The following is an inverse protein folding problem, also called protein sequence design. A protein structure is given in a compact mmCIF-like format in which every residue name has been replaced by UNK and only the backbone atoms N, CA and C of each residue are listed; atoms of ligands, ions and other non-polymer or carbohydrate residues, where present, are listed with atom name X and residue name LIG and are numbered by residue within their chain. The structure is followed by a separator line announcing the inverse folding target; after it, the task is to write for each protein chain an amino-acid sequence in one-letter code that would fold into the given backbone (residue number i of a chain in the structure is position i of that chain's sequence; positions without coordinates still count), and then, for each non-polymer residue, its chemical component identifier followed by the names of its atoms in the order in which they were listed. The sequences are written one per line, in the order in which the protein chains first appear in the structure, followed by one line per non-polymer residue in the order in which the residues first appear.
data_IF_389550221847
#
_entry.id   IF_389550221847
#
_cell.length_a   1.000
_cell.length_b   1.000
_cell.length_c   1.000
_cell.angle_alpha   90.00
_cell.angle_beta   90.00
_cell.angle_gamma   90.00
#
_symmetry.space_group_name_H-M   'P 1'
#
loop_
_entity.id
_entity.type
_entity.pdbx_description
1 polymer ?
#
# COMPACT_ATOMS: atom_id res chain seq x y z
N UNK A 1 1.34 6.97 24.53
CA UNK A 1 0.90 6.55 23.88
C UNK A 1 -0.80 6.24 24.22
N UNK A 2 -2.01 6.81 24.05
CA UNK A 2 -3.35 6.87 24.13
C UNK A 2 -3.33 5.46 24.78
N UNK A 3 -4.57 5.24 26.10
CA UNK A 3 -4.98 3.89 26.22
C UNK A 3 -5.89 3.06 25.42
N UNK A 4 -6.11 4.11 24.37
CA UNK A 4 -7.60 2.80 23.90
C UNK A 4 -6.84 2.42 22.57
N UNK A 5 -5.32 3.35 22.04
CA UNK A 5 -4.73 2.98 20.67
C UNK A 5 -4.34 1.66 21.15
N UNK A 6 -3.61 1.42 22.68
CA UNK A 6 -3.05 0.51 23.05
C UNK A 6 -3.48 -1.02 22.83
N UNK A 7 -4.91 -0.71 23.75
CA UNK A 7 -5.56 -1.65 23.96
C UNK A 7 -6.45 -2.44 23.08
N UNK A 8 -6.92 -1.28 21.86
CA UNK A 8 -7.45 -1.62 20.09
C UNK A 8 -6.04 -2.37 19.24
N UNK A 9 -5.14 -1.62 19.22
CA UNK A 9 -4.11 -1.93 18.43
C UNK A 9 -3.06 -2.34 18.56
N UNK A 10 -2.21 -2.69 19.71
CA UNK A 10 -1.43 -3.65 20.60
C UNK A 10 -1.73 -4.67 20.67
N UNK A 11 -2.46 -4.59 21.89
CA UNK A 11 -3.17 -5.79 22.56
C UNK A 11 -3.74 -6.95 21.77
N UNK A 12 -4.95 -6.37 21.17
CA UNK A 12 -5.77 -7.04 20.48
C UNK A 12 -4.64 -8.21 19.41
N UNK A 13 -5.11 -9.46 19.38
CA UNK A 13 -4.67 -11.05 18.87
C UNK A 13 -5.27 -11.39 17.55
N UNK A 14 -6.14 -10.80 16.69
CA UNK A 14 -6.60 -10.73 15.57
C UNK A 14 -7.37 -9.51 14.96
N UNK A 15 -7.27 -9.83 13.92
CA UNK A 15 -6.95 -8.63 12.90
C UNK A 15 -8.29 -8.40 11.81
N UNK A 16 -8.51 -9.51 11.04
CA UNK A 16 -9.79 -9.51 10.42
C UNK A 16 -10.40 -11.11 10.41
N UNK A 17 -10.35 -11.66 9.81
CA UNK A 17 -11.92 -12.88 10.51
C UNK A 17 -10.54 -14.35 9.87
N UNK A 18 -9.24 -14.28 10.60
CA UNK A 18 -8.05 -15.14 10.35
C UNK A 18 -8.28 -15.94 11.37
N UNK A 19 -7.78 -17.25 11.54
CA UNK A 19 -8.20 -18.07 12.17
C UNK A 19 -6.61 -17.34 13.53
N UNK A 20 -7.59 -17.81 14.93
CA UNK A 20 -6.94 -17.20 15.88
C UNK A 20 -5.49 -18.15 16.15
N UNK A 21 -4.10 -17.88 16.23
CA UNK A 21 -2.62 -18.26 16.39
C UNK A 21 -2.32 -17.47 17.64
N UNK A 22 -1.22 -18.67 18.60
CA UNK A 22 -0.52 -17.55 20.07
C UNK A 22 0.73 -17.61 19.07
N UNK A 23 0.16 -16.43 18.35
CA UNK A 23 1.78 -15.99 17.04
C UNK A 23 2.72 -14.77 18.21
N UNK A 24 2.03 -14.05 19.32
CA UNK A 24 2.98 -13.12 19.89
C UNK A 24 3.61 -13.55 20.31
N UNK A 25 4.09 -14.75 21.50
CA UNK A 25 5.36 -14.30 22.03
C UNK A 25 6.34 -15.03 20.51
N UNK A 26 6.00 -15.64 19.65
CA UNK A 26 7.06 -16.06 18.31
C UNK A 26 7.58 -14.77 18.10
N UNK A 27 6.39 -14.11 17.64
CA UNK A 27 6.94 -12.98 16.71
C UNK A 27 7.64 -12.17 17.41
N UNK A 28 7.56 -11.76 19.11
CA UNK A 28 8.28 -11.15 19.64
C UNK A 28 9.82 -11.28 19.83
N UNK A 29 9.96 -12.48 20.43
CA UNK A 29 11.49 -13.47 20.06
C UNK A 29 12.24 -12.61 18.82
N UNK A 30 11.04 -12.96 17.60
CA UNK A 30 11.79 -12.71 16.41
C UNK A 30 12.11 -11.23 15.85
N UNK A 31 11.10 -10.37 16.19
CA UNK A 31 11.12 -9.18 15.80
C UNK A 31 11.57 -7.83 16.68
N UNK A 32 12.31 -8.58 18.19
CA UNK A 32 12.37 -7.78 19.25
C UNK A 32 14.17 -7.32 19.01
N UNK A 33 14.85 -7.75 18.52
CA UNK A 33 16.02 -7.88 17.44
C UNK A 33 16.32 -6.63 16.86
N UNK A 34 15.34 -5.94 16.56
CA UNK A 34 15.26 -5.17 15.06
C UNK A 34 14.73 -3.82 15.85
N UNK A 35 14.10 -3.89 17.52
CA UNK A 35 13.73 -2.81 17.44
C UNK A 35 14.70 -2.31 19.05
N UNK A 36 15.54 -3.10 19.65
CA UNK A 36 16.28 -2.98 20.88
C UNK A 36 16.84 -1.90 20.81
N UNK A 37 17.55 -1.35 19.72
CA UNK A 37 18.38 -0.32 19.39
C UNK A 37 17.86 1.00 18.87
N UNK A 38 16.50 1.05 18.34
CA UNK A 38 15.81 1.90 17.98
C UNK A 38 15.94 2.91 19.49
N UNK A 39 15.67 4.01 18.82
CA UNK A 39 15.36 5.60 19.92
C UNK A 39 13.68 6.10 19.97
N UNK A 40 13.49 5.86 18.87
CA UNK A 40 12.18 6.62 17.99
C UNK A 40 11.38 5.35 17.74
N UNK A 41 10.09 5.86 17.86
CA UNK A 41 8.90 5.13 17.19
C UNK A 41 9.28 4.55 15.44
N UNK A 42 9.06 5.75 15.17
CA UNK A 42 9.48 5.74 13.57
C UNK A 42 10.58 4.83 13.35
N UNK A 43 11.87 5.24 13.81
CA UNK A 43 12.97 3.94 13.66
C UNK A 43 12.46 2.51 13.56
N UNK A 44 11.74 2.55 15.01
CA UNK A 44 11.16 0.65 15.19
C UNK A 44 10.32 0.38 14.35
N UNK A 45 9.25 1.37 13.51
CA UNK A 45 8.21 1.05 12.28
C UNK A 45 9.31 0.38 11.29
N UNK A 46 10.23 1.46 10.83
CA UNK A 46 11.24 1.29 9.64
C UNK A 46 12.07 0.06 9.66
N UNK A 47 12.33 -0.57 10.81
CA UNK A 47 13.30 -1.97 11.24
C UNK A 47 12.29 -2.67 10.97
N UNK A 48 11.15 -2.65 12.00
CA UNK A 48 10.69 -4.12 11.22
C UNK A 48 10.02 -4.37 10.01
N UNK A 49 9.48 -3.27 9.56
CA UNK A 49 9.39 -3.16 7.98
C UNK A 49 9.97 -3.53 7.35
N UNK A 50 11.25 -3.05 6.83
CA UNK A 50 12.20 -3.50 6.43
C UNK A 50 12.66 -5.33 6.48
N UNK A 51 12.53 -5.55 7.89
CA UNK A 51 12.94 -7.15 7.79
C UNK A 51 12.15 -7.98 7.89
N UNK A 52 10.49 -7.88 7.84
CA UNK A 52 9.52 -8.51 7.98
C UNK A 52 9.36 -9.69 6.99
N UNK A 53 9.80 -9.21 5.70
CA UNK A 53 9.71 -10.48 4.82
C UNK A 53 10.74 -11.68 4.73
N UNK A 54 11.95 -11.12 4.56
CA UNK A 54 13.13 -11.77 5.45
C UNK A 54 13.32 -12.77 6.14
N UNK A 55 12.57 -12.28 7.46
CA UNK A 55 12.66 -12.41 8.44
C UNK A 55 11.42 -14.07 8.75
N UNK A 56 10.23 -13.81 7.85
CA UNK A 56 9.14 -14.75 7.76
C UNK A 56 9.10 -15.37 6.54
N UNK A 57 9.79 -15.23 5.87
CA UNK A 57 9.88 -15.77 4.53
C UNK A 57 8.73 -15.95 3.25
N UNK A 58 7.32 -15.29 3.87
CA UNK A 58 6.34 -14.97 2.81
C UNK A 58 6.14 -13.58 1.83
N UNK A 59 5.69 -14.66 0.63
CA UNK A 59 5.70 -13.43 -0.34
C UNK A 59 4.20 -13.19 -0.56
N UNK A 60 3.82 -12.33 -1.55
CA UNK A 60 2.52 -12.64 -2.47
C UNK A 60 2.06 -13.22 -3.49
N UNK A 61 1.14 -14.38 -3.43
CA UNK A 61 1.07 -15.40 -4.18
C UNK A 61 -0.46 -15.63 -4.46
N UNK A 62 -0.54 -15.74 -5.37
CA UNK A 62 -2.36 -15.97 -5.80
C UNK A 62 -2.61 -17.56 -5.55
N UNK A 63 -1.66 -18.22 -5.60
CA UNK A 63 -1.91 -19.41 -5.29
C UNK A 63 -2.17 -20.26 -3.93
N UNK A 64 -1.56 -18.95 -2.98
CA UNK A 64 -2.19 -19.15 -1.52
C UNK A 64 -3.39 -19.87 -1.55
N UNK A 65 -3.86 -21.01 -0.07
CA UNK A 65 -5.06 -21.16 0.20
C UNK A 65 -6.02 -20.38 0.53
N UNK A 66 -6.21 -19.18 1.21
CA UNK A 66 -7.17 -18.15 1.23
C UNK A 66 -6.63 -17.14 1.43
N UNK A 67 -7.73 -16.18 1.25
CA UNK A 67 -7.10 -14.62 1.26
C UNK A 67 -6.71 -14.15 2.78
N UNK A 68 -7.36 -14.73 3.83
CA UNK A 68 -7.71 -14.13 5.15
C UNK A 68 -6.48 -15.49 6.10
N UNK A 69 -5.19 -15.84 5.09
CA UNK A 69 -4.56 -16.41 6.04
C UNK A 69 -3.63 -15.59 7.43
N UNK A 70 -4.21 -16.79 8.38
CA UNK A 70 -3.16 -16.64 9.87
C UNK A 70 -1.55 -16.48 9.68
N UNK A 71 -1.38 -16.05 10.65
CA UNK A 71 0.70 -16.12 10.32
C UNK A 71 1.02 -17.22 10.10
N UNK A 72 0.80 -17.93 11.33
CA UNK A 72 1.82 -19.68 10.46
C UNK A 72 0.82 -20.38 9.19
N UNK A 73 -0.15 -19.99 8.72
CA UNK A 73 -0.49 -20.57 7.82
C UNK A 73 0.37 -20.24 6.40
N UNK A 74 0.44 -18.82 6.54
CA UNK A 74 1.23 -18.09 5.93
C UNK A 74 2.74 -18.31 5.69
N UNK A 75 3.16 -18.45 6.80
CA UNK A 75 4.34 -18.76 7.05
C UNK A 75 4.89 -20.39 6.36
N UNK A 76 4.07 -21.18 6.64
CA UNK A 76 3.77 -22.81 5.93
C UNK A 76 4.20 -22.76 4.90
N UNK A 77 3.48 -21.49 4.07
CA UNK A 77 2.80 -21.72 2.40
C UNK A 77 4.29 -21.16 1.72
N UNK A 78 4.90 -20.14 2.64
CA UNK A 78 5.67 -18.97 1.92
C UNK A 78 5.07 -18.19 1.23
N UNK A 79 3.48 -18.14 1.19
CA UNK A 79 2.77 -17.14 0.33
C UNK A 79 1.46 -16.75 0.98
N UNK A 80 1.19 -15.48 0.93
CA UNK A 80 -0.02 -14.61 1.24
C UNK A 80 -0.51 -13.75 0.28
N UNK A 81 -2.11 -13.43 0.45
CA UNK A 81 -2.69 -12.47 -0.45
C UNK A 81 -2.14 -11.07 0.51
N UNK A 82 -2.34 -9.75 -0.12
CA UNK A 82 -1.94 -8.65 0.24
C UNK A 82 -2.99 -8.48 1.68
N UNK A 83 -4.19 -9.23 2.43
CA UNK A 83 -4.43 -9.25 3.31
C UNK A 83 -3.67 -10.13 4.31
N UNK A 84 -3.76 -11.18 4.21
CA UNK A 84 -2.70 -12.48 4.76
C UNK A 84 -1.35 -11.36 5.22
N UNK A 85 -0.62 -10.59 3.96
CA UNK A 85 0.95 -10.08 4.26
C UNK A 85 0.18 -8.92 5.14
N UNK A 86 -0.91 -8.36 5.11
CA UNK A 86 -1.13 -7.20 6.18
C UNK A 86 -1.44 -7.86 7.84
N UNK A 87 -1.87 -8.93 7.53
CA UNK A 87 -2.25 -9.60 8.91
C UNK A 87 -0.75 -10.40 9.67
N UNK A 88 0.22 -10.16 8.75
CA UNK A 88 1.27 -10.84 9.26
C UNK A 88 2.29 -9.31 9.50
N UNK A 89 2.19 -8.34 8.93
CA UNK A 89 3.02 -7.20 9.20
C UNK A 89 2.01 -6.38 10.33
N UNK A 90 0.66 -6.39 10.84
CA UNK A 90 0.31 -6.07 11.69
C UNK A 90 0.86 -6.53 12.85
N UNK A 91 0.83 -8.13 12.63
CA UNK A 91 1.14 -8.87 14.56
C UNK A 91 2.50 -8.74 14.61
N UNK A 92 3.58 -8.31 13.73
CA UNK A 92 5.15 -8.15 14.15
C UNK A 92 5.40 -6.57 14.61
N UNK A 93 4.30 -5.81 14.34
CA UNK A 93 4.46 -4.58 15.05
C UNK A 93 4.04 -4.32 15.95
N UNK A 94 2.82 -5.40 16.10
CA UNK A 94 2.07 -5.68 17.82
C UNK A 94 3.22 -6.39 18.48
N UNK A 95 3.49 -7.05 18.06
CA UNK A 95 4.63 -7.87 19.20
C UNK A 95 5.53 -7.14 19.95
N UNK A 96 6.22 -6.51 19.05
CA UNK A 96 7.05 -5.18 19.64
C UNK A 96 6.32 -4.06 20.17
N UNK A 97 5.15 -4.01 20.56
CA UNK A 97 4.36 -2.63 21.11
C UNK A 97 4.39 -1.33 20.33
N UNK A 98 3.97 -1.76 18.76
CA UNK A 98 4.00 -0.97 17.91
C UNK A 98 2.19 -0.92 17.86
N UNK A 99 1.64 -0.02 17.39
CA UNK A 99 0.30 0.38 17.44
C UNK A 99 0.01 0.12 15.52
N UNK A 100 -0.57 -0.85 15.19
CA UNK A 100 -1.03 -1.23 14.06
C UNK A 100 -2.20 -1.76 13.87
N UNK A 101 -2.68 -1.54 12.90
CA UNK A 101 -4.27 -2.16 12.06
C UNK A 101 -4.10 -2.50 10.68
N UNK A 102 -4.73 -3.68 10.18
CA UNK A 102 -5.42 -3.51 9.11
C UNK A 102 -6.30 -2.26 8.33
N UNK A 103 -5.91 -1.59 7.40
CA UNK A 103 -7.07 -0.81 6.47
C UNK A 103 -6.68 -1.11 4.67
N UNK A 104 -8.04 -0.92 4.13
CA UNK A 104 -8.45 -1.74 3.20
C UNK A 104 -9.35 -0.75 2.45
N UNK A 105 -9.85 -1.38 0.85
CA UNK A 105 -10.85 -0.96 0.27
C UNK A 105 -11.17 -2.15 -0.46
N UNK A 106 -12.57 -2.82 -0.77
CA UNK A 106 -13.40 -3.77 -0.99
C UNK A 106 -12.97 -3.37 -2.64
N UNK A 107 -13.14 -2.26 -3.17
CA UNK A 107 -12.90 -2.08 -4.82
C UNK A 107 -12.13 -0.79 -4.49
N UNK A 108 -11.35 -0.57 -5.76
CA UNK A 108 -10.74 0.50 -6.05
C UNK A 108 -12.23 1.83 -6.40
N UNK A 109 -11.94 3.02 -6.99
CA UNK A 109 -12.89 3.62 -7.45
C UNK A 109 -13.65 3.37 -8.71
N UNK A 110 -12.79 2.79 -9.72
CA UNK A 110 -13.00 2.20 -10.97
C UNK A 110 -13.04 0.68 -10.92
N UNK A 111 -13.65 -0.03 -9.91
CA UNK A 111 -13.87 -1.27 -9.68
C UNK A 111 -13.10 -2.25 -9.93
N UNK A 112 -11.59 -2.14 -10.10
CA UNK A 112 -10.28 -2.82 -10.36
C UNK A 112 -9.85 -3.75 -9.49
N UNK A 113 -10.87 -4.28 -8.50
CA UNK A 113 -10.71 -5.18 -7.79
C UNK A 113 -9.64 -4.75 -6.23
N UNK A 114 -9.50 -5.03 -4.94
CA UNK A 114 -9.09 -4.89 -3.48
C UNK A 114 -7.86 -4.45 -3.41
N UNK A 115 -7.41 -3.90 -2.51
CA UNK A 115 -6.32 -4.09 -1.83
C UNK A 115 -6.33 -3.81 0.11
N UNK A 116 -5.80 -4.17 0.35
CA UNK A 116 -4.81 -4.51 1.93
C UNK A 116 -3.67 -3.74 2.43
N UNK A 117 -3.53 -2.59 3.21
CA UNK A 117 -2.62 -2.73 3.59
C UNK A 117 -2.36 -2.54 5.05
N UNK A 118 -1.74 -1.46 5.21
CA UNK A 118 -1.02 -1.38 7.39
C UNK A 118 -1.38 -0.08 7.63
N UNK A 119 -1.60 0.11 8.51
CA UNK A 119 -1.94 2.21 9.28
C UNK A 119 -1.21 1.54 10.64
N UNK A 120 0.20 2.72 10.87
CA UNK A 120 0.59 2.61 12.12
C UNK A 120 0.49 4.06 12.77
N UNK A 121 0.27 3.64 14.57
CA UNK A 121 0.04 5.07 15.13
C UNK A 121 1.48 5.77 15.59
N UNK A 122 1.88 6.86 14.84
CA UNK A 122 3.19 7.03 15.14
C UNK A 122 2.85 8.82 15.07
N UNK A 123 3.44 9.80 16.35
CA UNK A 123 3.84 10.93 16.11
C UNK A 123 2.33 11.47 16.76
N UNK A 124 1.45 10.73 16.93
CA UNK A 124 0.05 11.40 17.33
C UNK A 124 -0.91 11.02 16.22
N UNK A 125 -0.82 10.43 15.45
CA UNK A 125 -1.91 9.81 14.40
C UNK A 125 -1.69 8.66 13.52
N UNK A 126 -2.58 8.09 13.14
CA UNK A 126 -2.59 7.28 12.41
C UNK A 126 -1.52 7.73 10.86
N UNK A 127 -0.74 6.49 9.92
CA UNK A 127 -0.20 6.56 8.97
C UNK A 127 -0.15 5.86 8.54
N UNK A 128 0.48 5.03 6.88
CA UNK A 128 0.46 4.23 6.33
C UNK A 128 1.50 3.56 5.74
N UNK A 129 1.51 2.02 5.82
CA UNK A 129 2.61 1.62 4.84
C UNK A 129 1.88 -0.02 4.62
N UNK A 130 2.89 -0.38 4.01
CA UNK A 130 2.46 -2.01 3.72
C UNK A 130 3.65 -2.79 3.78
N UNK A 131 3.22 -4.28 3.69
CA UNK A 131 4.47 -5.21 3.83
C UNK A 131 5.72 -4.99 2.83
N UNK A 132 5.32 -4.66 1.51
CA UNK A 132 6.45 -4.20 0.71
C UNK A 132 6.64 -2.57 1.19
N UNK A 133 7.46 -2.08 1.80
CA UNK A 133 7.47 -0.83 2.17
C UNK A 133 7.68 0.34 1.22
N UNK A 134 7.51 1.77 1.05
CA UNK A 134 7.97 2.66 0.57
C UNK A 134 9.18 3.34 1.36
N UNK A 135 9.93 4.36 0.87
CA UNK A 135 11.02 4.64 1.82
C UNK A 135 10.38 5.24 3.01
N UNK A 136 9.02 6.28 2.79
CA UNK A 136 8.37 7.04 3.17
C UNK A 136 6.86 6.39 3.94
N UNK A 137 7.01 6.64 5.34
CA UNK A 137 5.14 6.54 5.31
C UNK A 137 4.06 7.42 4.77
N UNK A 138 3.09 7.08 4.03
CA UNK A 138 2.35 8.11 3.98
C UNK A 138 2.47 7.47 1.96
N UNK A 139 3.39 7.05 1.91
CA UNK A 139 3.38 6.90 0.51
C UNK A 139 3.52 5.39 -0.02
N UNK A 140 2.80 5.39 -1.16
CA UNK A 140 2.42 4.04 -1.79
C UNK A 140 2.16 4.02 -3.43
N UNK A 141 2.59 3.29 -3.90
CA UNK A 141 1.95 3.06 -5.57
C UNK A 141 0.28 3.34 -5.53
N UNK A 142 -0.29 2.60 -4.12
CA UNK A 142 -1.77 2.92 -4.38
C UNK A 142 -2.45 4.42 -3.85
N UNK A 143 -1.85 5.33 -3.19
CA UNK A 143 -1.96 6.63 -2.63
C UNK A 143 -3.13 7.38 -3.55
N UNK A 144 -2.74 7.18 -4.83
CA UNK A 144 -3.60 8.05 -5.83
C UNK A 144 -4.93 7.53 -5.98
N UNK A 145 -4.86 6.48 -6.23
CA UNK A 145 -6.43 5.38 -6.18
C UNK A 145 -7.10 5.58 -4.77
N UNK A 146 -6.16 5.65 -3.68
CA UNK A 146 -6.95 5.83 -2.29
C UNK A 146 -7.51 7.17 -2.18
N UNK A 147 -7.12 8.20 -2.86
CA UNK A 147 -7.34 9.50 -2.88
C UNK A 147 -8.36 10.21 -3.69
N UNK A 148 -8.82 8.94 -4.95
CA UNK A 148 -10.24 8.70 -5.43
C UNK A 148 -11.39 8.11 -4.52
N UNK A 149 -11.20 7.72 -3.49
CA UNK A 149 -12.01 6.60 -3.16
C UNK A 149 -13.21 7.32 -2.70
N UNK A 150 -14.59 6.78 -2.41
CA UNK A 150 -15.81 7.44 -2.39
C UNK A 150 -16.61 7.04 -0.88
N UNK A 151 -16.51 7.50 0.19
CA UNK A 151 -16.76 7.83 1.18
C UNK A 151 -18.11 6.92 1.77
N UNK A 152 -19.06 7.46 0.48
CA UNK A 152 -20.61 7.16 0.67
C UNK A 152 -21.08 5.77 -0.14
N UNK A 153 -20.01 5.25 -1.16
CA UNK A 153 -19.77 4.37 -1.27
C UNK A 153 -19.36 3.05 -0.85
N UNK A 154 -20.03 2.48 -0.26
CA UNK A 154 -19.59 0.77 0.59
C UNK A 154 -18.64 -0.09 -0.06
N UNK A 155 -18.68 -0.28 -1.11
CA UNK A 155 -17.15 -0.45 -1.88
C UNK A 155 -16.61 0.30 -2.22
N UNK A 156 -16.16 1.36 -2.31
CA UNK A 156 -15.31 2.20 -2.87
C UNK A 156 -14.45 2.85 -1.58
N UNK A 157 -15.15 2.94 -0.15
CA UNK A 157 -14.70 3.52 0.59
C UNK A 157 -13.52 2.61 1.76
N UNK A 158 -12.74 3.32 1.74
CA UNK A 158 -11.62 2.86 2.39
C UNK A 158 -11.74 2.78 3.88
N UNK A 159 -11.57 1.72 4.53
CA UNK A 159 -11.61 1.25 6.13
C UNK A 159 -10.85 0.93 6.71
N UNK A 160 -10.17 1.25 8.63
CA UNK A 160 -10.02 0.22 9.16
C UNK A 160 -10.02 -0.55 10.26
N UNK A 161 -9.55 -2.04 9.83
CA UNK A 161 -10.23 -2.61 11.43
C UNK A 161 -10.36 -2.00 12.57
N UNK A 162 -10.77 -2.74 13.02
CA UNK A 162 -11.09 -2.34 14.82
C UNK A 162 -10.89 -3.44 15.51
N UNK A 163 -10.23 -3.74 16.50
CA UNK A 163 -10.96 -4.94 17.71
C UNK A 163 -11.98 -4.56 18.64
N UNK A 164 -11.99 -3.19 18.85
CA UNK A 164 -13.44 -2.77 19.64
C UNK A 164 -14.45 -2.51 19.08
N UNK A 165 -15.78 -2.39 19.24
CA UNK A 165 -16.85 -1.92 18.49
C UNK A 165 -17.10 -0.68 17.76
N UNK A 166 -16.81 -0.48 16.53
CA UNK A 166 -16.94 0.64 15.63
C UNK A 166 -18.37 0.63 15.19
N UNK A 167 -18.77 1.79 14.52
CA UNK A 167 -19.50 2.59 13.94
C UNK A 167 -19.86 1.62 12.13
N UNK A 168 -19.14 0.62 12.09
CA UNK A 168 -19.06 -0.33 10.61
C UNK A 168 -18.23 -1.15 10.71
N UNK A 169 -18.37 -2.04 9.50
CA UNK A 169 -17.48 -3.46 9.34
C UNK A 169 -16.35 -2.90 8.31
N UNK A 170 -15.36 -4.02 8.64
CA UNK A 170 -14.28 -4.19 7.36
C UNK A 170 -15.18 -5.04 6.72
N UNK A 171 -15.03 -5.01 5.16
CA UNK A 171 -15.88 -5.62 4.00
C UNK A 171 -14.97 -6.55 3.73
N UNK A 172 -15.20 -7.65 3.81
CA UNK A 172 -14.30 -9.17 3.39
C UNK A 172 -14.72 -9.63 2.12
N UNK A 173 -13.99 -9.66 1.20
CA UNK A 173 -14.49 -9.30 -0.58
C UNK A 173 -14.58 -11.09 -0.65
N UNK A 174 -14.01 -12.14 -0.24
CA UNK A 174 -14.19 -13.20 -0.30
C UNK A 174 -15.25 -13.85 0.87
N UNK A 175 -15.88 -13.21 1.91
CA UNK A 175 -17.02 -13.26 2.06
C UNK A 175 -17.89 -12.36 3.09
N UNK A 176 -18.74 -11.83 1.76
CA UNK A 176 -19.36 -10.68 2.01
C UNK A 176 -20.41 -10.87 3.28
N UNK A 177 -21.06 -11.95 3.33
CA UNK A 177 -21.59 -12.17 4.68
C UNK A 177 -20.94 -11.68 5.95
N UNK A 178 -20.07 -11.97 5.86
CA UNK A 178 -19.02 -11.41 7.37
C UNK A 178 -19.51 -9.92 7.72
N UNK A 179 -20.13 -9.83 8.85
CA UNK A 179 -19.91 -8.19 9.41
C UNK A 179 -20.33 -7.76 10.63
N UNK A 180 -18.85 -8.94 11.49
CA UNK A 180 -19.10 -8.91 12.88
C UNK A 180 -16.85 -8.28 12.95
N UNK A 181 -16.45 -8.15 11.94
CA UNK A 181 -15.17 -7.53 12.15
C UNK A 181 -15.05 -5.80 11.77
N UNK A 182 -15.16 -5.19 13.12
CA UNK A 182 -15.53 -3.88 13.49
C UNK A 182 -14.63 -3.43 12.33
N UNK A 183 -15.31 -1.55 12.20
CA UNK A 183 -14.50 -1.29 11.38
C UNK A 183 -14.31 0.43 11.51
N UNK A 184 -13.61 1.43 11.69
CA UNK A 184 -13.93 2.86 10.73
C UNK A 184 -13.91 3.12 9.31
N UNK A 185 -14.21 3.98 9.12
CA UNK A 185 -14.14 4.40 8.01
C UNK A 185 -13.60 5.65 7.54
N UNK A 186 -11.60 5.29 7.03
CA UNK A 186 -11.43 6.25 6.84
C UNK A 186 -11.02 6.56 5.79
N UNK A 187 -11.69 6.90 5.08
CA UNK A 187 -11.81 7.61 3.36
C UNK A 187 -11.19 9.08 3.14
N UNK A 188 -11.79 9.34 4.36
CA UNK A 188 -11.02 11.29 4.75
C UNK A 188 -9.66 11.73 4.47
N UNK A 189 -8.98 10.44 5.33
CA UNK A 189 -7.86 10.90 5.58
C UNK A 189 -7.00 10.28 4.13
N UNK A 190 -7.62 9.41 3.52
CA UNK A 190 -7.17 9.72 2.69
C UNK A 190 -7.07 10.49 1.07
N UNK A 191 -8.00 10.71 1.31
CA UNK A 191 -8.69 11.77 0.10
C UNK A 191 -7.87 12.83 0.48
N UNK A 192 -7.81 13.30 1.88
CA UNK A 192 -7.16 14.02 2.20
C UNK A 192 -5.75 14.55 2.28
N UNK A 193 -4.72 13.21 2.88
CA UNK A 193 -3.46 13.35 2.22
C UNK A 193 -3.06 13.83 0.89
N UNK A 194 -3.33 12.69 0.13
CA UNK A 194 -3.79 13.10 -1.25
C UNK A 194 -3.97 14.21 -2.16
N UNK A 195 -5.18 15.17 -1.68
CA UNK A 195 -4.91 16.37 -2.00
C UNK A 195 -3.97 17.46 -0.88
N UNK A 196 -3.52 17.36 0.29
CA UNK A 196 -2.23 17.86 0.96
C UNK A 196 -1.27 17.56 -0.17
N UNK A 197 -0.81 16.47 -0.47
CA UNK A 197 0.11 15.78 -1.64
C UNK A 197 -0.02 16.98 -2.62
N UNK A 198 -0.82 16.54 -3.64
CA UNK A 198 -0.96 17.33 -4.57
C UNK A 198 -0.92 18.93 -4.50
N UNK A 199 -1.18 19.26 -3.42
CA UNK A 199 -0.92 21.32 -3.48
C UNK A 199 0.06 21.43 -2.75
N UNK A 200 0.77 20.59 -2.34
CA UNK A 200 2.22 20.71 -1.70
C UNK A 200 3.05 21.38 -2.67
N UNK A 201 2.89 20.73 -4.05
CA UNK A 201 3.54 20.95 -5.41
C UNK A 201 3.07 22.87 -5.69
N UNK A 202 4.25 23.27 -5.84
CA UNK A 202 4.17 24.88 -6.10
C UNK A 202 3.69 24.95 -7.49
N UNK A 203 2.62 26.09 -7.79
CA UNK A 203 2.19 26.42 -8.85
C UNK A 203 2.56 27.92 -9.46
N UNK A 204 3.69 27.63 -9.79
CA UNK A 204 5.10 28.84 -10.20
C UNK A 204 5.18 28.53 -11.14
N UNK A 205 4.68 27.50 -11.57
CA UNK A 205 5.41 27.30 -13.33
C UNK A 205 6.63 26.66 -13.40
N UNK A 206 7.29 25.84 -11.96
CA UNK A 206 8.42 25.32 -11.75
C UNK A 206 8.47 23.95 -12.14
N UNK A 207 7.03 23.34 -11.90
CA UNK A 207 6.43 22.20 -12.42
C UNK A 207 5.98 21.79 -13.67
N UNK A 208 6.32 20.41 -14.42
CA UNK A 208 5.08 20.06 -15.17
C UNK A 208 4.43 18.66 -15.26
N UNK A 209 3.51 18.22 -15.89
CA UNK A 209 3.28 16.89 -15.98
C UNK A 209 3.95 16.08 -16.81
N UNK A 210 4.60 14.86 -16.08
CA UNK A 210 5.27 13.35 -15.93
C UNK A 210 4.11 12.68 -16.52
N UNK A 211 3.36 12.22 -17.59
CA UNK A 211 2.66 11.21 -17.89
C UNK A 211 3.28 9.59 -18.12
N UNK A 212 2.67 8.61 -17.45
CA UNK A 212 3.22 7.18 -17.93
C UNK A 212 2.11 6.50 -18.22
N UNK A 213 2.47 5.98 -19.28
CA UNK A 213 1.86 4.87 -20.07
C UNK A 213 2.47 3.57 -19.93
N UNK A 214 1.86 2.05 -19.74
CA UNK A 214 2.37 0.91 -20.06
C UNK A 214 1.94 -0.13 -20.59
N UNK A 215 2.96 -0.17 -21.59
CA UNK A 215 2.19 -1.59 -22.93
C UNK A 215 2.85 -2.59 -22.32
N UNK A 216 2.15 -3.50 -23.58
CA UNK A 216 2.62 -5.20 -23.42
C UNK A 216 4.07 -5.13 -24.02
N UNK A 217 4.10 -4.64 -25.28
CA UNK A 217 5.69 -4.45 -25.56
C UNK A 217 6.04 -3.22 -26.62
N UNK A 218 6.55 -3.16 -27.64
CA UNK A 218 7.18 -2.20 -28.20
C UNK A 218 6.27 -1.95 -29.65
N UNK A 219 5.67 -2.96 -30.18
CA UNK A 219 4.95 -3.32 -31.41
C UNK A 219 3.56 -2.95 -31.10
N UNK A 220 3.09 -2.91 -29.87
CA UNK A 220 1.72 -2.87 -29.17
C UNK A 220 1.97 -1.47 -28.20
N UNK A 221 1.87 -0.36 -28.48
CA UNK A 221 2.50 0.81 -27.51
C UNK A 221 1.48 1.84 -28.27
N UNK A 222 0.25 1.48 -29.19
CA UNK A 222 -0.21 2.57 -29.44
C UNK A 222 -2.18 2.73 -29.23
N UNK A 223 -2.75 1.45 -29.59
CA UNK A 223 -3.92 1.29 -28.78
C UNK A 223 -3.95 1.09 -27.52
N UNK A 224 -5.17 1.91 -27.34
CA UNK A 224 -5.89 1.59 -25.40
C UNK A 224 -5.94 0.00 -25.00
N UNK A 225 -6.50 -0.96 -25.82
CA UNK A 225 -6.07 -2.15 -25.53
C UNK A 225 -4.60 -3.17 -25.61
N UNK A 226 -4.11 -2.36 -25.62
CA UNK A 226 -2.68 -3.04 -25.49
C UNK A 226 -1.51 -2.22 -23.95
N UNK A 227 -2.86 -1.03 -23.37
CA UNK A 227 -2.05 -0.60 -22.19
C UNK A 227 -2.23 -2.23 -21.22
N UNK A 228 -1.33 -1.85 -20.22
CA UNK A 228 -1.15 -2.10 -19.13
C UNK A 228 -1.43 -1.84 -17.76
N UNK A 229 -2.02 -2.42 -16.99
CA UNK A 229 -1.54 -1.82 -15.33
C UNK A 229 -0.94 -2.50 -14.40
N UNK A 230 -0.02 -1.41 -13.82
CA UNK A 230 1.26 -2.01 -13.04
C UNK A 230 1.18 -1.19 -12.45
N UNK A 231 1.88 -1.38 -11.21
CA UNK A 231 2.29 -0.42 -10.22
C UNK A 231 3.68 0.10 -10.28
N UNK A 232 4.07 1.36 -10.13
CA UNK A 232 5.26 1.94 -10.62
C UNK A 232 5.30 3.01 -9.35
N UNK A 233 6.50 3.06 -9.07
CA UNK A 233 7.34 4.62 -8.12
C UNK A 233 7.61 5.40 -9.00
N UNK A 234 8.15 6.50 -8.82
CA UNK A 234 9.06 7.61 -9.12
C UNK A 234 9.96 8.32 -8.06
N UNK A 235 10.93 8.35 -8.26
CA UNK A 235 12.08 8.54 -7.37
C UNK A 235 13.21 10.00 -8.21
N UNK A 236 13.59 10.86 -7.49
CA UNK A 236 14.78 11.74 -7.43
C UNK A 236 15.87 11.51 -7.15
N UNK A 237 16.66 10.55 -7.39
CA UNK A 237 17.99 10.05 -6.51
C UNK A 237 17.31 8.93 -6.12
N UNK A 238 18.02 8.77 -4.59
CA UNK A 238 17.32 7.66 -3.95
C UNK A 238 16.26 8.35 -3.17
N UNK A 239 15.27 8.85 -3.34
CA UNK A 239 14.44 9.77 -2.64
C UNK A 239 12.85 9.07 -3.56
N UNK A 240 11.95 8.24 -2.90
CA UNK A 240 10.67 8.23 -3.83
C UNK A 240 10.34 9.70 -3.41
N UNK A 241 9.29 10.16 -4.63
CA UNK A 241 8.40 11.11 -4.65
C UNK A 241 7.12 10.72 -4.50
N UNK A 242 6.72 9.81 -5.73
CA UNK A 242 5.31 9.56 -5.87
C UNK A 242 5.25 7.83 -6.31
N UNK A 243 4.03 7.52 -6.14
CA UNK A 243 3.69 5.97 -6.67
C UNK A 243 2.20 6.14 -7.47
N UNK A 244 1.78 5.42 -8.11
CA UNK A 244 0.85 4.87 -8.41
C UNK A 244 0.80 3.63 -9.79
N UNK A 245 -0.29 3.69 -10.10
CA UNK A 245 -0.53 2.42 -10.84
C UNK A 245 -1.29 3.07 -12.13
N UNK A 246 -0.88 2.00 -13.24
CA UNK A 246 -1.02 2.49 -15.14
C UNK A 246 -2.14 2.00 -14.79
N UNK A 247 -3.05 2.99 -16.20
CA UNK A 247 -3.99 2.62 -17.10
C UNK A 247 -3.97 1.36 -17.41
N UNK A 248 -5.08 0.39 -17.01
CA UNK A 248 -5.19 -0.81 -18.45
C UNK A 248 -5.76 -0.81 -19.55
N UNK A 249 -6.04 -1.72 -20.27
CA UNK A 249 -6.41 -2.08 -21.66
C UNK A 249 -8.15 -1.40 -22.01
N UNK A 250 -8.58 -1.85 -20.77
CA UNK A 250 -10.02 -0.95 -20.65
C UNK A 250 -10.58 0.05 -20.19
N UNK A 251 -9.40 1.23 -19.90
CA UNK A 251 -9.66 2.61 -19.52
C UNK A 251 -9.98 3.22 -20.78
N UNK A 252 -9.98 4.46 -20.24
CA UNK A 252 -10.22 5.21 -22.17
C UNK A 252 -9.09 6.12 -21.53
N UNK A 253 -8.13 6.20 -23.23
CA UNK A 253 -7.04 6.71 -23.41
C UNK A 253 -6.29 8.05 -23.03
N UNK A 254 -7.41 8.78 -22.61
CA UNK A 254 -7.31 10.40 -21.98
C UNK A 254 -7.10 9.86 -20.87
N UNK A 255 -6.82 9.03 -20.17
CA UNK A 255 -6.92 8.52 -18.33
C UNK A 255 -5.33 7.92 -18.32
N UNK A 256 -4.60 8.87 -17.20
CA UNK A 256 -3.12 8.45 -17.77
C UNK A 256 -3.27 8.80 -16.71
N UNK A 257 -1.90 8.16 -16.03
CA UNK A 257 -1.22 8.32 -15.03
C UNK A 257 -0.20 9.08 -15.18
N UNK A 258 -0.63 10.26 -14.42
CA UNK A 258 -0.04 11.71 -13.85
C UNK A 258 0.54 12.23 -12.94
N UNK A 259 1.88 12.44 -12.86
CA UNK A 259 2.82 13.35 -11.93
C UNK A 259 3.08 14.93 -12.16
N UNK A 260 3.06 15.53 -11.16
CA UNK A 260 3.13 16.93 -11.36
C UNK A 260 4.99 17.16 -11.03
N UNK A 261 5.93 17.03 -11.43
CA UNK A 261 7.32 17.07 -11.17
C UNK A 261 7.93 18.20 -11.78
N UNK A 262 9.33 18.56 -10.99
CA UNK A 262 10.02 19.75 -11.30
C UNK A 262 10.33 19.41 -13.24
N UNK A 263 10.72 20.81 -13.32
CA UNK A 263 11.21 20.69 -14.75
C UNK A 263 12.72 20.62 -14.71
N UNK A 264 13.17 20.13 -15.87
CA UNK A 264 14.36 20.12 -16.10
C UNK A 264 15.41 18.92 -15.01
N UNK A 265 14.67 18.03 -14.57
CA UNK A 265 15.34 17.16 -13.58
C UNK A 265 15.39 16.15 -14.32
N UNK A 266 15.65 14.56 -13.88
CA UNK A 266 15.71 13.33 -14.44
C UNK A 266 15.27 12.60 -13.20
N UNK A 267 14.21 12.35 -13.40
CA UNK A 267 13.67 11.17 -12.82
C UNK A 267 13.62 9.36 -13.10
N UNK A 268 13.61 8.58 -12.01
CA UNK A 268 13.62 7.13 -12.07
C UNK A 268 12.46 6.44 -11.99
N UNK A 269 11.66 5.72 -12.82
CA UNK A 269 10.61 5.01 -12.61
C UNK A 269 11.23 3.54 -12.61
N UNK A 270 10.61 2.96 -11.29
CA UNK A 270 10.61 1.75 -10.98
C UNK A 270 9.22 0.95 -10.98
N UNK A 271 9.32 -0.31 -11.95
CA UNK A 271 8.55 -0.82 -12.06
C UNK A 271 8.40 -2.19 -12.06
N UNK A 272 7.32 -3.22 -11.88
CA UNK A 272 7.74 -4.94 -12.09
C UNK A 272 6.88 -5.12 -13.36
N UNK A 273 8.41 -6.13 -14.18
CA UNK A 273 7.48 -6.34 -15.86
C UNK A 273 6.49 -7.71 -16.08
N UNK A 274 6.31 -7.85 -17.16
CA UNK A 274 5.43 -9.71 -17.01
C UNK A 274 6.24 -10.19 -16.23
N UNK A 275 7.63 -10.73 -16.55
CA UNK A 275 7.75 -11.73 -15.75
C UNK A 275 8.64 -11.43 -14.08
N UNK A 276 8.25 -10.69 -13.12
CA UNK A 276 7.90 -10.39 -12.04
C UNK A 276 9.23 -9.72 -11.66
N UNK A 277 10.27 -9.12 -12.81
CA UNK A 277 11.78 -8.73 -12.60
C UNK A 277 11.42 -7.04 -12.46
N UNK A 278 11.77 -6.38 -11.59
CA UNK A 278 12.33 -5.00 -11.04
C UNK A 278 13.17 -4.38 -12.19
N UNK A 279 12.34 -3.72 -13.13
CA UNK A 279 12.45 -2.89 -13.80
C UNK A 279 12.90 -1.13 -13.30
N UNK A 280 14.31 -0.70 -14.12
CA UNK A 280 14.25 0.99 -13.81
C UNK A 280 14.62 1.53 -15.00
N UNK A 281 13.24 2.42 -15.21
CA UNK A 281 13.96 3.32 -15.89
C UNK A 281 13.76 5.14 -16.33
N UNK A 282 15.10 5.54 -16.87
CA UNK A 282 15.09 7.45 -16.21
C UNK A 282 14.31 7.65 -17.65
N UNK A 283 13.97 8.99 -17.07
CA UNK A 283 13.30 9.85 -18.04
C UNK A 283 13.72 11.11 -17.60
N UNK A 284 14.11 11.72 -18.73
CA UNK A 284 14.95 13.50 -18.92
C UNK A 284 13.28 14.08 -18.52
N UNK A 285 13.00 15.06 -17.63
CA UNK A 285 11.70 15.98 -17.93
C UNK A 285 12.30 17.53 -18.32
N UNK A 286 11.61 17.84 -19.59
CA UNK A 286 12.11 19.51 -19.63
C UNK A 286 11.22 20.23 -19.27
N UNK A 287 10.79 21.49 -20.10
CA UNK A 287 10.17 22.54 -19.85
C UNK A 287 8.54 22.33 -20.29
N UNK A 288 8.03 21.51 -20.75
CA UNK A 288 6.95 20.96 -20.91
C UNK A 288 6.47 19.53 -20.39
N UNK A 289 5.15 18.91 -20.94
CA UNK A 289 4.81 17.42 -20.56
C UNK A 289 5.72 16.83 -21.09
N UNK A 290 6.01 15.78 -19.93
CA UNK A 290 6.74 14.40 -21.08
C UNK A 290 5.58 13.41 -20.81
N UNK A 291 6.02 12.71 -21.55
CA UNK A 291 4.70 11.20 -21.86
C UNK A 291 6.10 10.32 -21.85
N UNK A 292 6.14 9.37 -20.89
CA UNK A 292 6.57 8.33 -21.01
C UNK A 292 6.07 6.84 -21.01
N UNK A 293 6.46 6.34 -22.38
CA UNK A 293 6.07 4.72 -22.36
C UNK A 293 6.72 3.98 -21.94
N UNK A 294 6.36 2.48 -21.47
CA UNK A 294 7.21 1.60 -20.58
C UNK A 294 6.72 0.36 -21.06
N UNK A 295 7.07 -0.77 -21.18
CA UNK A 295 6.78 -1.88 -21.60
C UNK A 295 7.53 -3.03 -20.89
N UNK A 296 6.30 -4.14 -20.67
CA UNK A 296 5.95 -5.42 -20.15
C UNK A 296 7.05 -6.32 -20.49
N UNK A 297 7.62 -6.22 -21.95
CA UNK A 297 8.61 -7.20 -22.55
C UNK A 297 9.90 -6.53 -23.21
#
# INVERSE_FOLDING_TARGET
MPNDIFLNDVVAYVNLNENRENWRKDFYERFRKYVVSCKTMREAIDSVNKNVRDELMVDYNTKREKPDQAPYESMRQHMASCSGLSILLTDAFRAVGIPSRVAGTPAWHDDRGNHNWNEVWVDGKWRFTEYYPSEDLDKSWFLTDAGKAIKEDLRKAIYAASFKPADSYFPLVWDENIRYVHAENVTDRYTSLYRAQLSAVPDDGSHVALRVMVFKDKDHAEASGDRVATNLDVFKGDKQLYGGRSTGATQDMNDVLTFKVEKNQVYTIKFMNGNGVLETQNVEVGDQTTTLKLYMK
#
